data_IF_213619773003
#
_entry.id   IF_213619773003
#
_cell.length_a   1.000
_cell.length_b   1.000
_cell.length_c   1.000
_cell.angle_alpha   90.00
_cell.angle_beta   90.00
_cell.angle_gamma   90.00
#
_symmetry.space_group_name_H-M   'P 1'
#
loop_
_entity.id
_entity.type
_entity.pdbx_description
1 polymer ?
#
# COMPACT_ATOMS: atom_id res chain seq x y z
N UNK A 1 -4.51 45.63 2.70
CA UNK A 1 -4.97 44.76 4.18
C UNK A 1 -6.11 44.06 3.96
N UNK A 2 -5.84 43.75 2.19
CA UNK A 2 -7.49 42.85 1.84
C UNK A 2 -7.40 41.73 1.07
N UNK A 3 -5.42 41.66 0.77
CA UNK A 3 -4.75 40.80 0.30
C UNK A 3 -4.39 39.87 1.15
N UNK A 4 -4.97 39.87 2.33
CA UNK A 4 -4.06 38.87 3.27
C UNK A 4 -5.64 37.82 4.14
N UNK A 5 -6.19 38.15 3.90
CA UNK A 5 -8.06 37.67 3.94
C UNK A 5 -8.81 36.90 3.12
N UNK A 6 -7.69 36.86 2.11
CA UNK A 6 -8.12 35.73 1.15
C UNK A 6 -7.15 34.08 1.13
N UNK A 7 -6.45 34.49 1.82
CA UNK A 7 -5.54 33.01 1.90
C UNK A 7 -5.87 32.47 3.24
N UNK A 8 -6.56 33.44 3.92
CA UNK A 8 -6.61 32.57 5.43
C UNK A 8 -8.03 31.74 5.72
N UNK A 9 -9.07 32.46 3.98
CA UNK A 9 -10.13 31.35 4.35
C UNK A 9 -10.64 30.66 2.78
N UNK A 10 -9.13 30.35 1.92
CA UNK A 10 -9.01 28.92 1.13
C UNK A 10 -8.12 28.45 2.10
N UNK A 11 -7.98 28.28 3.45
CA UNK A 11 -6.89 27.10 3.97
C UNK A 11 -7.57 26.09 5.09
N UNK A 12 -9.41 27.46 5.05
CA UNK A 12 -10.32 26.89 6.23
C UNK A 12 -10.62 25.76 5.63
N UNK A 13 -11.25 25.87 4.17
CA UNK A 13 -12.32 25.13 3.41
C UNK A 13 -11.60 23.90 2.76
N UNK A 14 -10.18 23.71 2.81
CA UNK A 14 -10.03 22.80 2.60
C UNK A 14 -9.42 21.43 3.92
N UNK A 15 -10.19 22.31 5.38
CA UNK A 15 -10.02 21.85 6.43
C UNK A 15 -10.87 20.87 7.12
N UNK A 16 -12.02 21.08 5.94
CA UNK A 16 -13.35 20.89 6.47
C UNK A 16 -13.46 19.47 5.79
N UNK A 17 -12.93 19.34 4.21
CA UNK A 17 -13.59 18.52 3.70
C UNK A 17 -12.60 16.90 3.29
N UNK A 18 -11.40 17.03 4.75
CA UNK A 18 -10.34 15.56 4.13
C UNK A 18 -10.68 14.76 5.50
N UNK A 19 -12.09 15.62 6.34
CA UNK A 19 -12.13 14.48 7.54
C UNK A 19 -13.65 14.08 7.17
N UNK A 20 -14.35 13.98 5.97
CA UNK A 20 -15.60 13.28 5.86
C UNK A 20 -15.62 12.10 5.02
N UNK A 21 -14.02 11.39 4.85
CA UNK A 21 -13.91 10.38 3.79
C UNK A 21 -12.93 9.43 4.93
N UNK A 22 -12.49 9.65 5.65
CA UNK A 22 -11.48 9.53 6.63
C UNK A 22 -11.94 9.39 8.20
N UNK A 23 -13.85 9.70 8.21
CA UNK A 23 -14.19 9.42 9.58
C UNK A 23 -15.02 8.16 9.41
N UNK A 24 -15.01 7.36 7.50
CA UNK A 24 -16.05 6.37 7.89
C UNK A 24 -15.54 5.18 8.73
N UNK A 25 -15.02 5.23 10.02
CA UNK A 25 -14.75 4.06 11.13
C UNK A 25 -14.59 2.75 10.64
N UNK A 26 -13.62 2.41 9.26
CA UNK A 26 -13.14 1.23 9.94
C UNK A 26 -13.29 0.58 10.82
N UNK A 27 -14.25 0.45 11.69
CA UNK A 27 -14.73 -0.20 12.58
C UNK A 27 -13.10 -0.11 13.59
N UNK A 28 -12.66 1.21 13.83
CA UNK A 28 -11.20 1.50 14.41
C UNK A 28 -11.33 0.74 15.99
N UNK A 29 -11.69 -0.20 15.96
CA UNK A 29 -11.40 -1.02 16.83
C UNK A 29 -11.95 -2.24 16.76
N UNK A 30 -12.40 -2.77 16.13
CA UNK A 30 -13.04 -4.21 16.20
C UNK A 30 -12.21 -5.24 15.10
N UNK A 31 -10.82 -4.55 14.32
CA UNK A 31 -10.25 -5.52 13.51
C UNK A 31 -9.05 -6.00 14.12
N UNK A 32 -8.31 -5.16 15.01
CA UNK A 32 -7.27 -5.97 15.33
C UNK A 32 -7.17 -6.53 16.68
N UNK A 33 -6.73 -7.52 16.98
CA UNK A 33 -6.94 -8.29 18.30
C UNK A 33 -6.08 -8.05 19.25
N UNK A 34 -4.62 -7.64 18.46
CA UNK A 34 -3.63 -7.36 19.15
C UNK A 34 -3.21 -6.25 19.32
N UNK A 35 -2.46 -6.01 20.59
CA UNK A 35 -1.95 -4.04 20.98
C UNK A 35 -0.79 -4.62 21.40
N UNK A 36 0.70 -3.56 21.03
CA UNK A 36 1.42 -4.07 21.47
C UNK A 36 1.60 -2.50 22.15
N UNK A 37 3.16 -2.32 22.95
CA UNK A 37 3.18 -1.04 23.34
C UNK A 37 4.29 -0.64 23.96
N UNK A 38 4.90 -0.36 23.60
CA UNK A 38 6.77 -0.11 23.99
C UNK A 38 6.71 1.09 24.80
N UNK A 39 6.73 0.85 26.42
CA UNK A 39 7.00 2.12 27.31
C UNK A 39 8.21 1.72 27.97
N UNK A 40 8.13 3.35 28.81
CA UNK A 40 8.85 3.43 29.70
C UNK A 40 7.82 4.16 31.09
N UNK A 41 8.79 3.71 32.13
CA UNK A 41 7.42 3.85 33.74
C UNK A 41 8.04 4.63 34.19
N UNK A 42 9.51 5.01 34.33
CA UNK A 42 10.49 6.29 35.02
C UNK A 42 11.02 7.65 34.41
N UNK A 43 10.23 8.91 35.26
CA UNK A 43 10.34 10.45 34.42
C UNK A 43 11.92 10.36 35.07
N UNK A 44 12.90 9.59 34.77
CA UNK A 44 13.86 10.66 35.29
C UNK A 44 15.06 9.87 34.93
N UNK A 45 15.48 10.58 33.28
CA UNK A 45 16.74 10.79 32.88
C UNK A 45 16.87 10.90 31.29
N UNK A 46 17.26 12.28 30.75
CA UNK A 46 17.75 12.48 29.58
C UNK A 46 18.57 11.08 28.30
N UNK A 47 17.63 9.96 28.97
CA UNK A 47 18.12 8.59 28.07
C UNK A 47 16.39 8.61 27.07
N UNK A 48 17.24 8.13 25.43
CA UNK A 48 16.38 8.11 24.38
C UNK A 48 16.91 7.06 23.53
N UNK A 49 15.82 6.80 22.75
CA UNK A 49 16.65 5.95 21.33
C UNK A 49 15.98 5.97 20.45
N UNK A 50 16.56 6.34 18.96
CA UNK A 50 16.33 7.09 17.54
C UNK A 50 15.04 5.63 17.40
N UNK A 51 14.06 6.05 16.36
CA UNK A 51 13.63 5.06 15.77
C UNK A 51 13.29 5.86 14.26
N UNK A 52 13.41 4.96 13.28
CA UNK A 52 13.51 5.33 12.11
C UNK A 52 11.79 5.56 11.89
N UNK A 53 11.60 7.10 10.83
CA UNK A 53 10.21 6.83 10.99
C UNK A 53 10.13 7.51 9.38
N UNK A 54 8.82 7.58 8.66
CA UNK A 54 8.42 7.92 7.21
C UNK A 54 7.21 8.73 7.21
N UNK A 55 7.45 9.63 6.15
CA UNK A 55 6.31 10.68 6.15
C UNK A 55 4.97 10.03 5.59
N UNK A 56 4.61 8.84 5.75
CA UNK A 56 3.50 8.66 4.47
C UNK A 56 2.44 7.89 5.65
N UNK A 57 0.95 7.84 4.60
CA UNK A 57 -0.36 7.50 5.54
C UNK A 57 -0.54 6.24 5.37
N UNK A 58 -0.37 5.43 6.07
CA UNK A 58 -0.51 3.85 6.02
C UNK A 58 -2.01 3.84 6.43
N UNK A 59 -2.76 3.64 5.60
CA UNK A 59 -4.35 3.20 5.81
C UNK A 59 -4.71 1.65 5.71
N UNK A 60 -5.40 0.75 6.42
CA UNK A 60 -5.72 1.46 7.74
C UNK A 60 -4.73 0.51 8.74
N UNK A 61 -3.95 0.52 9.91
CA UNK A 61 -4.23 0.99 11.45
C UNK A 61 -2.27 1.10 12.07
N UNK A 62 -1.73 1.85 11.71
CA UNK A 62 -0.73 1.99 12.98
C UNK A 62 -0.69 3.17 13.77
N UNK A 63 -1.91 3.24 14.54
CA UNK A 63 -2.21 4.45 14.93
C UNK A 63 -0.70 4.72 15.92
N UNK A 64 0.15 5.61 15.54
CA UNK A 64 0.78 6.12 16.87
C UNK A 64 0.33 7.09 17.32
N UNK A 65 0.89 6.87 18.60
CA UNK A 65 -0.65 7.65 19.98
C UNK A 65 1.08 7.97 20.90
N UNK A 66 1.48 9.28 20.63
CA UNK A 66 2.44 9.57 21.31
C UNK A 66 1.15 10.08 23.27
N UNK A 67 2.24 9.41 23.92
CA UNK A 67 1.72 9.72 25.44
C UNK A 67 1.63 10.56 25.69
N UNK A 68 0.41 11.18 26.30
CA UNK A 68 0.23 12.58 26.81
C UNK A 68 0.87 12.40 28.27
N UNK A 69 1.34 14.03 29.26
CA UNK A 69 1.78 13.71 30.52
C UNK A 69 0.79 12.80 31.15
N UNK A 70 -0.70 12.37 30.64
CA UNK A 70 -1.34 11.24 31.22
C UNK A 70 -0.94 10.15 31.06
N UNK A 71 -0.37 8.98 31.96
CA UNK A 71 0.16 7.52 31.45
C UNK A 71 -1.26 7.29 30.58
N UNK A 72 -2.11 7.33 31.16
CA UNK A 72 -3.36 6.83 30.59
C UNK A 72 -4.01 6.89 29.12
N UNK A 73 -3.77 8.31 28.90
CA UNK A 73 -4.45 9.57 27.56
C UNK A 73 -3.18 8.76 26.25
N UNK A 74 -3.68 8.47 25.42
CA UNK A 74 -2.82 8.31 24.04
C UNK A 74 -3.58 9.42 23.27
N UNK A 75 -2.47 10.74 23.02
CA UNK A 75 -3.05 11.55 21.64
C UNK A 75 -2.63 11.39 20.44
N UNK A 76 -2.96 11.29 19.48
CA UNK A 76 -2.84 10.84 18.55
C UNK A 76 -2.18 12.53 17.98
N UNK A 77 -0.76 12.98 18.25
CA UNK A 77 -0.40 14.32 18.32
C UNK A 77 -0.61 14.57 16.08
N UNK A 78 -1.72 14.84 15.49
CA UNK A 78 -1.80 15.76 14.75
C UNK A 78 -0.58 16.80 15.05
N UNK A 79 0.53 16.75 14.89
CA UNK A 79 1.61 18.05 14.84
C UNK A 79 0.63 19.07 13.96
N UNK A 80 0.03 19.86 14.96
CA UNK A 80 -0.98 21.49 14.06
C UNK A 80 -0.30 22.07 13.64
N UNK A 81 0.89 21.62 12.61
CA UNK A 81 1.61 22.89 11.33
C UNK A 81 2.40 21.80 10.45
N UNK A 82 1.80 20.45 10.24
CA UNK A 82 2.16 20.28 8.73
C UNK A 82 1.04 18.78 8.57
N UNK A 83 -0.36 19.01 8.41
CA UNK A 83 -1.52 18.12 8.25
C UNK A 83 -0.30 17.12 7.26
N UNK A 84 0.76 16.63 6.46
CA UNK A 84 1.21 15.87 5.46
C UNK A 84 2.22 15.29 5.68
N UNK A 85 1.28 14.26 7.38
CA UNK A 85 2.48 13.03 7.38
C UNK A 85 2.77 12.37 8.78
N UNK A 86 1.62 12.35 9.12
CA UNK A 86 1.36 11.01 10.23
C UNK A 86 2.49 9.77 10.37
N UNK A 87 3.58 10.88 10.50
CA UNK A 87 5.12 10.09 10.96
C UNK A 87 4.59 8.35 11.70
N UNK A 88 5.02 7.38 10.55
CA UNK A 88 5.20 6.18 11.18
C UNK A 88 6.74 5.87 11.71
N UNK A 89 6.52 5.30 12.57
CA UNK A 89 7.75 4.37 13.23
C UNK A 89 8.01 3.09 12.33
N UNK A 90 9.30 2.83 11.31
CA UNK A 90 9.34 1.44 11.15
C UNK A 90 9.57 0.57 11.97
N UNK A 91 8.06 0.13 12.33
CA UNK A 91 7.92 -1.06 13.56
C UNK A 91 7.10 -2.00 12.78
N UNK A 92 7.33 -3.58 12.83
CA UNK A 92 7.25 -4.47 12.01
C UNK A 92 6.79 -5.75 12.91
N UNK A 93 6.10 -6.42 12.85
CA UNK A 93 5.76 -7.73 13.46
C UNK A 93 5.89 -8.82 12.33
N UNK A 94 6.73 -10.19 13.06
CA UNK A 94 7.50 -11.18 11.83
C UNK A 94 6.56 -12.19 12.84
N UNK A 95 6.26 -13.03 12.10
CA UNK A 95 5.45 -14.08 12.81
C UNK A 95 5.84 -15.75 11.90
N UNK A 96 6.64 -16.37 12.54
CA UNK A 96 7.39 -17.29 11.60
C UNK A 96 6.27 -18.64 12.29
N UNK A 97 5.92 -19.55 10.93
CA UNK A 97 5.43 -20.82 11.04
C UNK A 97 6.36 -21.93 10.82
N UNK A 98 6.08 -23.18 11.79
CA UNK A 98 6.48 -24.26 11.93
C UNK A 98 7.03 -24.38 9.86
N UNK A 99 5.76 -24.46 8.85
CA UNK A 99 5.77 -24.94 7.93
C UNK A 99 4.66 -24.00 6.96
N UNK A 100 5.39 -24.28 5.78
CA UNK A 100 4.19 -23.47 4.80
C UNK A 100 3.10 -24.20 4.75
N UNK A 101 2.08 -23.04 4.25
CA UNK A 101 1.02 -23.99 3.44
C UNK A 101 1.16 -24.66 2.17
N UNK A 102 2.57 -24.37 1.46
CA UNK A 102 2.53 -24.72 -0.07
C UNK A 102 3.77 -24.03 -0.36
N UNK A 103 4.50 -24.78 -1.49
CA UNK A 103 5.92 -23.96 -2.13
C UNK A 103 5.26 -23.47 -3.39
N UNK A 104 5.50 -22.22 -3.85
CA UNK A 104 5.16 -21.65 -4.74
C UNK A 104 5.85 -22.04 -6.43
N UNK A 105 5.90 -21.92 -7.20
CA UNK A 105 6.96 -22.22 -8.48
C UNK A 105 7.71 -21.43 -8.80
N UNK A 106 7.92 -20.97 -7.48
CA UNK A 106 9.31 -20.61 -7.90
C UNK A 106 10.06 -20.86 -6.57
N UNK A 107 9.67 -22.18 -5.91
CA UNK A 107 10.38 -22.86 -4.68
C UNK A 107 10.16 -21.62 -2.99
N UNK A 108 9.03 -20.82 -3.00
CA UNK A 108 9.15 -20.13 -2.21
C UNK A 108 7.79 -20.79 -0.75
N UNK A 109 8.31 -20.14 0.41
CA UNK A 109 7.16 -20.55 1.24
C UNK A 109 6.03 -19.68 0.95
N UNK A 110 4.50 -20.63 0.82
CA UNK A 110 3.57 -19.69 0.83
C UNK A 110 2.72 -19.68 1.88
N UNK A 111 2.00 -18.71 2.52
CA UNK A 111 1.00 -18.84 3.86
C UNK A 111 -0.25 -18.81 3.16
N UNK A 112 -1.43 -19.09 3.88
CA UNK A 112 -2.66 -19.16 3.05
C UNK A 112 -3.18 -18.66 4.32
N UNK A 113 -4.29 -17.36 3.79
CA UNK A 113 -4.95 -16.77 4.92
C UNK A 113 -5.03 -16.26 6.51
N UNK A 114 -3.61 -16.57 6.97
CA UNK A 114 -2.91 -16.68 7.92
C UNK A 114 -3.22 -15.21 9.06
N UNK A 115 -3.64 -13.98 8.24
CA UNK A 115 -3.98 -12.60 8.78
C UNK A 115 -4.73 -12.40 8.19
N UNK A 116 -6.31 -12.67 8.06
CA UNK A 116 -6.93 -11.99 7.00
C UNK A 116 -8.49 -12.10 7.80
N UNK A 117 -8.91 -10.80 8.48
CA UNK A 117 -9.45 -10.64 9.26
C UNK A 117 -11.57 -11.18 8.70
N UNK A 118 -12.32 -11.61 9.07
CA UNK A 118 -13.70 -11.55 8.55
C UNK A 118 -14.42 -10.22 8.43
N UNK A 119 -14.63 -9.95 6.66
CA UNK A 119 -14.61 -8.84 6.12
C UNK A 119 -14.94 -7.42 6.24
N UNK A 120 -13.87 -7.14 5.51
CA UNK A 120 -13.38 -5.52 5.82
C UNK A 120 -13.92 -4.63 4.22
N UNK A 121 -15.15 -4.15 4.26
CA UNK A 121 -15.97 -3.65 3.47
C UNK A 121 -14.98 -2.35 2.63
N UNK A 122 -14.03 -2.49 1.83
CA UNK A 122 -13.94 -1.51 1.21
C UNK A 122 -14.62 -0.55 0.48
N UNK A 123 -15.04 1.07 1.04
CA UNK A 123 -15.92 1.76 -0.10
C UNK A 123 -14.93 2.54 -1.05
N UNK A 124 -15.47 2.39 -2.05
CA UNK A 124 -14.35 3.62 -2.82
C UNK A 124 -15.35 4.19 -3.78
N UNK A 125 -15.15 5.56 -2.96
CA UNK A 125 -15.92 6.48 -3.57
C UNK A 125 -15.45 6.85 -5.29
N UNK A 126 -15.86 6.39 -6.19
CA UNK A 126 -15.39 7.13 -7.87
C UNK A 126 -15.56 8.79 -7.90
N UNK A 127 -14.26 9.10 -8.86
CA UNK A 127 -14.26 10.62 -8.43
C UNK A 127 -15.14 10.88 -9.65
N UNK A 128 -15.85 12.37 -9.33
CA UNK A 128 -16.75 12.58 -9.99
C UNK A 128 -16.38 13.98 -10.72
N UNK A 129 -17.06 14.27 -11.52
CA UNK A 129 -16.94 15.54 -12.20
C UNK A 129 -16.66 16.98 -11.57
N UNK A 130 -17.41 16.68 -10.32
CA UNK A 130 -17.19 17.89 -9.33
C UNK A 130 -16.26 17.97 -8.31
N UNK A 131 -15.81 16.46 -8.25
CA UNK A 131 -14.99 16.09 -6.91
C UNK A 131 -13.87 17.14 -7.28
N UNK A 132 -13.86 17.94 -6.03
CA UNK A 132 -12.38 18.77 -5.85
C UNK A 132 -11.24 18.25 -5.25
N UNK A 133 -9.71 19.18 -5.30
CA UNK A 133 -8.43 18.50 -4.94
C UNK A 133 -7.96 17.68 -6.25
N UNK A 134 -8.44 17.30 -7.23
CA UNK A 134 -8.43 16.57 -7.98
C UNK A 134 -6.94 17.00 -9.02
N UNK A 135 -5.72 16.47 -9.08
CA UNK A 135 -4.83 16.74 -9.66
C UNK A 135 -5.28 17.10 -10.84
N UNK A 136 -4.38 18.25 -11.99
CA UNK A 136 -5.05 18.69 -13.19
C UNK A 136 -4.42 18.31 -13.83
N UNK A 137 -4.84 18.20 -15.33
CA UNK A 137 -3.45 17.84 -16.49
C UNK A 137 -3.03 19.17 -17.17
N UNK A 138 -1.50 18.84 -17.81
CA UNK A 138 -1.09 19.98 -18.21
C UNK A 138 -1.74 20.59 -19.34
N UNK A 139 -2.66 19.81 -19.85
CA UNK A 139 -3.25 20.41 -21.21
C UNK A 139 -4.34 21.02 -20.58
N UNK A 140 -5.40 21.12 -19.32
CA UNK A 140 -6.12 21.97 -19.23
C UNK A 140 -6.19 22.54 -18.10
N UNK A 141 -5.10 21.94 -17.50
CA UNK A 141 -5.28 22.99 -15.92
C UNK A 141 -6.62 23.18 -14.78
N UNK A 142 -6.89 22.50 -15.40
CA UNK A 142 -8.74 22.37 -15.14
C UNK A 142 -9.41 20.93 -14.79
N UNK A 143 -9.95 20.62 -14.02
CA UNK A 143 -10.72 18.97 -13.85
C UNK A 143 -11.50 19.44 -14.36
N UNK A 144 -12.76 20.04 -14.29
CA UNK A 144 -14.31 19.62 -15.03
C UNK A 144 -13.66 19.80 -16.39
N UNK A 145 -12.94 20.61 -16.91
CA UNK A 145 -12.30 19.81 -18.35
C UNK A 145 -11.51 19.14 -18.74
N UNK A 146 -10.52 18.50 -17.69
CA UNK A 146 -9.74 17.50 -17.65
C UNK A 146 -11.09 15.89 -18.05
N UNK A 147 -12.21 16.27 -16.73
CA UNK A 147 -13.19 15.08 -17.01
C UNK A 147 -14.32 15.12 -18.42
N UNK A 148 -14.44 16.11 -18.76
CA UNK A 148 -14.99 16.41 -20.31
C UNK A 148 -14.36 15.95 -21.24
N UNK A 149 -13.08 16.40 -21.35
CA UNK A 149 -12.13 15.55 -22.43
C UNK A 149 -12.52 13.68 -22.20
N UNK A 150 -12.28 13.48 -21.06
CA UNK A 150 -12.18 12.39 -20.98
C UNK A 150 -13.57 11.75 -21.61
N UNK A 151 -14.33 12.09 -20.95
CA UNK A 151 -15.76 11.55 -21.27
C UNK A 151 -16.39 11.51 -22.74
N UNK A 152 -15.90 12.50 -23.23
CA UNK A 152 -15.72 12.68 -24.77
C UNK A 152 -15.28 11.72 -25.48
N UNK A 153 -13.84 11.61 -24.90
CA UNK A 153 -12.97 10.58 -25.74
C UNK A 153 -14.13 9.07 -25.15
N UNK A 154 -14.04 8.76 -24.58
CA UNK A 154 -14.89 7.40 -23.75
C UNK A 154 -16.02 6.96 -24.95
N UNK A 155 -16.80 8.38 -25.27
CA UNK A 155 -18.12 8.23 -26.18
C UNK A 155 -17.82 7.79 -27.34
N UNK A 156 -16.75 8.49 -27.72
CA UNK A 156 -16.15 8.06 -29.30
C UNK A 156 -15.45 6.19 -29.28
N UNK A 157 -14.84 6.19 -27.69
CA UNK A 157 -14.56 5.05 -28.12
C UNK A 157 -15.63 4.00 -27.95
N UNK A 158 -16.77 3.72 -27.15
CA UNK A 158 -17.74 2.93 -27.34
C UNK A 158 -18.50 2.91 -28.55
N UNK A 159 -18.98 4.30 -29.60
CA UNK A 159 -19.31 4.68 -30.20
C UNK A 159 -18.53 3.25 -32.12
N UNK A 160 -17.46 3.80 -31.70
CA UNK A 160 -16.42 2.77 -32.64
C UNK A 160 -16.52 1.34 -32.59
N UNK A 161 -16.52 1.32 -31.33
CA UNK A 161 -16.76 -0.45 -30.76
C UNK A 161 -18.59 -0.52 -31.04
N UNK A 162 -19.05 -0.05 -31.65
CA UNK A 162 -20.56 -0.07 -31.89
C UNK A 162 -21.41 -0.46 -30.08
N UNK A 163 -20.97 0.17 -29.05
CA UNK A 163 -21.47 -0.07 -27.93
C UNK A 163 -22.05 1.72 -27.43
N UNK A 164 -22.42 1.10 -26.44
CA UNK A 164 -23.49 2.07 -25.84
C UNK A 164 -23.35 2.37 -24.31
N UNK A 165 -23.57 2.92 -23.68
CA UNK A 165 -23.63 3.25 -21.68
C UNK A 165 -24.50 2.15 -21.42
N UNK A 166 -25.46 1.34 -21.98
CA UNK A 166 -26.23 0.52 -21.26
C UNK A 166 -25.79 -1.43 -21.79
N UNK A 167 -24.11 -1.26 -22.71
CA UNK A 167 -23.97 -2.44 -22.86
C UNK A 167 -23.60 -3.10 -21.37
N UNK A 168 -22.87 -4.26 -21.76
CA UNK A 168 -22.37 -4.74 -20.61
C UNK A 168 -20.89 -4.39 -20.15
N UNK A 169 -20.76 -3.86 -18.64
CA UNK A 169 -19.00 -3.54 -18.54
C UNK A 169 -18.33 -3.82 -19.17
N UNK A 170 -17.92 -5.33 -18.47
CA UNK A 170 -17.10 -5.90 -19.77
C UNK A 170 -16.36 -5.91 -20.98
N UNK A 171 -17.69 -5.29 -21.56
CA UNK A 171 -17.57 -5.32 -23.06
C UNK A 171 -17.02 -3.56 -23.30
N UNK A 172 -17.57 -2.93 -22.23
CA UNK A 172 -17.23 -1.33 -22.66
C UNK A 172 -15.47 -1.58 -22.15
N UNK A 173 -15.12 -2.16 -21.26
CA UNK A 173 -13.80 -2.10 -20.37
C UNK A 173 -12.85 -2.37 -21.51
N UNK A 174 -13.41 -3.80 -21.99
CA UNK A 174 -12.35 -3.96 -23.25
C UNK A 174 -12.27 -3.29 -24.41
N UNK A 175 -12.97 -2.60 -24.89
CA UNK A 175 -13.44 -1.51 -25.60
C UNK A 175 -12.27 -0.37 -25.23
N UNK A 176 -12.33 0.00 -23.93
CA UNK A 176 -11.34 0.75 -24.11
C UNK A 176 -9.88 0.51 -23.60
N UNK A 177 -9.74 -0.90 -23.02
CA UNK A 177 -8.19 -1.40 -22.65
C UNK A 177 -8.10 -1.36 -23.98
N UNK A 178 -8.75 -1.92 -25.18
CA UNK A 178 -7.88 -2.49 -26.32
C UNK A 178 -7.61 -0.61 -26.73
N UNK A 179 -8.28 -0.06 -26.58
CA UNK A 179 -7.93 1.54 -27.25
C UNK A 179 -6.64 1.98 -25.90
N UNK A 180 -6.82 1.84 -25.20
CA UNK A 180 -5.40 2.30 -24.64
C UNK A 180 -4.25 1.40 -24.89
N UNK A 181 -4.32 0.13 -24.99
CA UNK A 181 -3.29 -0.20 -25.51
C UNK A 181 -2.96 -0.05 -26.90
N UNK A 182 -3.95 0.21 -27.90
CA UNK A 182 -3.29 0.85 -29.57
C UNK A 182 -2.61 2.18 -29.45
N UNK A 183 -3.32 3.02 -28.57
CA UNK A 183 -2.76 4.33 -28.33
C UNK A 183 -1.18 4.23 -27.75
N UNK A 184 -1.20 3.39 -27.29
CA UNK A 184 0.16 2.91 -26.30
C UNK A 184 0.91 2.69 -27.60
N UNK A 185 0.53 1.72 -28.18
CA UNK A 185 1.51 1.00 -29.50
C UNK A 185 2.07 2.00 -30.56
N UNK A 186 1.31 3.21 -30.72
CA UNK A 186 1.50 3.95 -31.72
C UNK A 186 2.11 5.58 -30.92
N UNK A 187 2.55 5.22 -30.16
CA UNK A 187 3.10 6.74 -29.07
C UNK A 187 4.07 6.68 -29.82
N UNK A 188 4.98 8.05 -30.38
CA UNK A 188 6.55 8.20 -31.45
C UNK A 188 7.14 8.61 -30.29
N UNK A 189 6.64 9.34 -29.00
CA UNK A 189 7.16 10.57 -28.30
C UNK A 189 6.90 9.98 -26.91
N UNK A 190 8.04 9.12 -25.91
CA UNK A 190 7.96 9.29 -24.78
C UNK A 190 8.34 10.27 -23.67
N UNK A 191 7.32 11.01 -23.57
CA UNK A 191 7.16 12.29 -22.07
C UNK A 191 7.80 11.55 -20.90
N UNK A 192 9.15 11.73 -20.93
CA UNK A 192 10.13 11.15 -19.76
C UNK A 192 9.94 11.77 -18.30
N UNK A 193 8.88 13.25 -18.76
CA UNK A 193 8.99 14.04 -17.36
C UNK A 193 7.96 14.88 -16.98
N UNK A 194 6.69 14.27 -18.07
CA UNK A 194 5.52 15.17 -17.68
C UNK A 194 4.45 14.38 -16.57
N UNK A 195 3.89 15.19 -15.99
CA UNK A 195 2.99 14.80 -15.19
C UNK A 195 1.74 13.31 -15.36
N UNK A 196 2.11 12.52 -15.45
CA UNK A 196 1.35 11.09 -15.64
C UNK A 196 0.06 11.36 -15.33
N UNK A 197 -0.32 12.35 -16.44
CA UNK A 197 -2.68 12.30 -15.94
C UNK A 197 -3.13 11.74 -16.80
N UNK A 198 -3.84 11.05 -17.01
CA UNK A 198 -4.85 10.17 -17.97
C UNK A 198 -5.05 11.08 -19.42
N UNK A 199 -5.07 12.53 -19.01
CA UNK A 199 -5.39 13.29 -20.46
C UNK A 199 -4.51 13.46 -20.98
N UNK A 200 -3.44 13.22 -20.66
CA UNK A 200 -2.38 13.45 -21.58
C UNK A 200 -2.11 11.96 -22.34
N UNK A 201 -2.42 10.57 -21.88
CA UNK A 201 -2.84 9.91 -22.29
C UNK A 201 -3.29 9.72 -23.77
N UNK A 202 -4.61 10.60 -23.79
CA UNK A 202 -5.43 10.97 -25.10
C UNK A 202 -4.91 11.43 -25.84
N UNK A 203 -4.51 12.73 -25.55
CA UNK A 203 -3.26 13.71 -26.74
C UNK A 203 -1.66 13.18 -27.17
N UNK A 204 -1.20 12.66 -26.13
CA UNK A 204 -0.31 12.38 -27.06
C UNK A 204 0.24 10.82 -26.97
N UNK A 205 -0.38 9.84 -26.41
CA UNK A 205 0.01 8.57 -25.67
C UNK A 205 1.10 8.51 -24.59
N UNK A 206 1.22 7.27 -24.59
CA UNK A 206 2.20 7.57 -23.23
C UNK A 206 2.87 5.68 -22.78
N UNK A 207 3.62 5.65 -21.71
CA UNK A 207 4.16 4.45 -21.03
C UNK A 207 2.83 3.96 -20.25
N UNK A 208 3.36 3.01 -19.74
CA UNK A 208 2.60 1.72 -18.90
C UNK A 208 1.68 2.93 -18.15
N UNK A 209 2.23 3.68 -17.52
CA UNK A 209 1.93 4.69 -16.38
C UNK A 209 0.40 5.32 -17.16
N UNK A 210 0.84 5.94 -18.51
CA UNK A 210 -0.38 6.89 -18.97
C UNK A 210 -1.48 5.88 -19.44
N UNK A 211 -1.30 4.77 -19.28
CA UNK A 211 -2.07 4.10 -20.42
C UNK A 211 -3.29 3.43 -19.10
N UNK A 212 -2.46 3.04 -18.00
CA UNK A 212 -3.12 2.72 -16.80
C UNK A 212 -4.11 3.82 -16.14
N UNK A 213 -3.75 5.09 -16.09
CA UNK A 213 -4.55 5.69 -15.44
C UNK A 213 -5.45 6.50 -16.38
N UNK A 214 -5.31 6.36 -17.80
CA UNK A 214 -6.26 6.56 -18.58
C UNK A 214 -7.39 6.16 -18.37
N UNK A 215 -6.78 4.19 -18.17
CA UNK A 215 -7.65 3.44 -18.00
C UNK A 215 -8.60 3.57 -16.59
N UNK A 216 -7.96 4.02 -15.54
CA UNK A 216 -8.93 4.13 -14.16
C UNK A 216 -9.66 5.42 -14.71
N UNK A 217 -9.15 6.33 -15.38
CA UNK A 217 -9.89 7.23 -14.83
C UNK A 217 -11.25 7.26 -16.36
N UNK A 218 -11.45 6.13 -17.33
CA UNK A 218 -12.36 6.13 -18.20
C UNK A 218 -13.31 5.40 -17.06
N UNK A 219 -12.83 4.06 -16.21
CA UNK A 219 -13.61 3.48 -15.48
C UNK A 219 -14.26 4.38 -14.15
N UNK A 220 -13.82 5.57 -13.89
CA UNK A 220 -14.34 6.40 -12.93
C UNK A 220 -15.58 7.26 -13.90
N UNK A 221 -15.58 7.21 -14.98
CA UNK A 221 -16.58 7.80 -15.47
C UNK A 221 -17.66 7.33 -15.73
N UNK A 222 -17.57 6.04 -15.33
CA UNK A 222 -18.11 4.81 -16.03
C UNK A 222 -18.87 4.41 -14.75
N UNK A 223 -18.06 4.79 -13.72
CA UNK A 223 -18.83 4.27 -12.05
C UNK A 223 -18.54 2.88 -11.88
N UNK A 224 -16.98 1.84 -12.61
CA UNK A 224 -16.57 0.97 -12.37
C UNK A 224 -15.45 0.94 -11.41
N UNK A 225 -15.65 -0.08 -10.49
CA UNK A 225 -14.39 0.37 -9.79
C UNK A 225 -13.06 -0.32 -10.12
N UNK A 226 -12.32 0.67 -10.06
CA UNK A 226 -11.19 0.23 -10.88
C UNK A 226 -9.76 0.72 -10.11
N UNK A 227 -8.40 0.17 -10.21
CA UNK A 227 -7.24 0.43 -9.59
C UNK A 227 -5.87 0.66 -10.85
N UNK A 228 -4.86 0.95 -10.08
CA UNK A 228 -3.60 0.97 -11.04
C UNK A 228 -3.07 -0.55 -10.24
N UNK A 229 -2.25 -0.73 -11.08
CA UNK A 229 -1.07 -2.08 -9.75
C UNK A 229 0.26 -1.60 -10.99
N UNK A 230 1.09 -1.32 -9.67
CA UNK A 230 2.30 -0.74 -10.21
C UNK A 230 3.46 -1.73 -9.92
N UNK A 231 4.77 -1.92 -10.60
CA UNK A 231 5.95 -2.99 -10.06
C UNK A 231 7.17 -2.01 -10.94
N UNK A 232 8.22 -3.25 -10.39
CA UNK A 232 9.45 -1.65 -10.55
C UNK A 232 10.11 -1.87 -12.21
N UNK A 233 8.96 -1.29 -12.88
CA UNK A 233 8.86 -0.54 -13.95
C UNK A 233 7.90 -0.75 -15.41
N UNK A 234 6.41 -1.08 -14.26
CA UNK A 234 5.74 -1.07 -15.18
C UNK A 234 4.33 -0.81 -14.26
N UNK A 235 3.33 -0.30 -15.04
CA UNK A 235 1.85 -0.21 -14.27
C UNK A 235 0.85 -0.57 -14.90
N UNK A 236 -0.38 -1.61 -14.45
CA UNK A 236 -1.48 -1.66 -15.22
C UNK A 236 -2.17 -1.30 -14.49
N UNK A 237 -3.62 -2.11 -14.73
CA UNK A 237 -4.40 -1.67 -14.29
C UNK A 237 -5.42 -2.81 -13.55
N UNK A 238 -6.55 -2.87 -12.65
CA UNK A 238 -7.61 -3.99 -12.19
C UNK A 238 -8.90 -3.31 -12.19
N UNK A 239 -9.73 -4.13 -12.57
CA UNK A 239 -11.20 -3.67 -12.79
C UNK A 239 -12.12 -4.55 -12.18
N UNK A 240 -13.20 -3.90 -11.10
CA UNK A 240 -14.03 -5.24 -10.92
C UNK A 240 -15.33 -5.43 -11.78
N UNK A 241 -15.02 -6.07 -12.28
CA UNK A 241 -16.71 -6.87 -12.89
C UNK A 241 -16.88 -7.94 -13.34
N UNK A 242 -17.93 -8.11 -12.93
CA UNK A 242 -19.08 -9.36 -12.55
C UNK A 242 -18.42 -9.86 -11.24
N UNK A 243 -18.67 -9.29 -10.36
CA UNK A 243 -18.12 -9.33 -8.88
C UNK A 243 -16.05 -9.88 -8.63
N UNK A 244 -15.34 -9.58 -9.76
CA UNK A 244 -14.02 -9.79 -9.55
C UNK A 244 -13.58 -8.83 -10.26
N UNK A 245 -12.32 -8.96 -9.42
CA UNK A 245 -11.50 -7.75 -10.26
C UNK A 245 -10.51 -8.73 -11.28
N UNK A 246 -10.46 -8.04 -12.52
CA UNK A 246 -9.78 -8.24 -13.84
C UNK A 246 -8.57 -8.01 -13.69
N UNK A 247 -7.70 -8.62 -14.29
CA UNK A 247 -5.80 -7.57 -14.20
C UNK A 247 -6.66 -7.25 -15.93
N UNK A 248 -6.37 -6.00 -16.12
CA UNK A 248 -5.53 -5.10 -17.41
C UNK A 248 -4.57 -5.12 -17.66
N UNK A 249 -3.85 -5.45 -19.17
CA UNK A 249 -2.91 -4.99 -19.24
C UNK A 249 -2.44 -4.06 -20.11
N UNK A 250 -1.18 -3.56 -20.43
CA UNK A 250 -1.50 -2.74 -21.42
C UNK A 250 0.37 -2.72 -21.68
N UNK A 251 1.00 -3.74 -21.46
CA UNK A 251 2.40 -4.12 -22.35
C UNK A 251 1.77 -4.54 -23.93
N UNK A 252 3.07 -3.71 -24.48
CA UNK A 252 2.86 -4.19 -26.36
C UNK A 252 3.15 -5.21 -26.11
N UNK A 253 4.23 -6.19 -25.46
CA UNK A 253 4.70 -7.47 -25.81
C UNK A 253 3.52 -8.55 -25.07
N UNK A 254 2.92 -8.18 -23.94
CA UNK A 254 2.12 -9.33 -23.64
C UNK A 254 1.17 -9.32 -24.25
N UNK A 255 0.70 -7.87 -24.23
CA UNK A 255 -0.93 -7.71 -25.26
C UNK A 255 -0.94 -8.39 -26.81
N UNK A 256 0.25 -8.48 -27.69
CA UNK A 256 0.31 -8.62 -28.75
C UNK A 256 0.68 -10.27 -28.64
N UNK A 257 0.74 -10.28 -28.34
CA UNK A 257 1.15 -12.10 -27.83
C UNK A 257 0.13 -12.60 -27.75
N UNK A 258 -1.13 -12.42 -26.40
CA UNK A 258 -1.93 -12.80 -26.02
C UNK A 258 -3.40 -12.81 -27.06
N UNK A 259 -2.91 -11.90 -27.67
CA UNK A 259 -3.84 -11.48 -29.16
C UNK A 259 -3.57 -12.64 -29.84
N UNK A 260 -2.39 -12.67 -30.00
CA UNK A 260 -1.98 -13.66 -31.82
C UNK A 260 -2.23 -15.31 -30.92
N UNK A 261 -1.89 -15.68 -30.04
CA UNK A 261 -2.37 -17.16 -29.33
C UNK A 261 -4.15 -17.27 -28.79
N UNK A 262 -4.43 -16.23 -28.65
CA UNK A 262 -5.62 -16.64 -27.88
C UNK A 262 -7.03 -15.74 -28.73
N UNK A 263 -6.04 -15.20 -29.26
CA UNK A 263 -7.45 -13.79 -29.44
C UNK A 263 -8.17 -13.29 -28.69
N UNK A 264 -7.27 -12.80 -27.20
CA UNK A 264 -7.73 -12.61 -26.33
C UNK A 264 -6.79 -11.04 -26.04
N UNK A 265 -7.77 -9.96 -25.94
CA UNK A 265 -6.86 -8.62 -25.47
C UNK A 265 -6.59 -8.55 -24.30
N UNK A 266 -6.44 -6.67 -24.01
CA UNK A 266 -5.61 -6.63 -22.58
C UNK A 266 -6.64 -7.17 -21.30
N UNK A 267 -8.11 -7.16 -21.53
CA UNK A 267 -8.60 -7.94 -20.44
C UNK A 267 -8.14 -9.20 -19.88
N UNK A 268 -8.49 -9.80 -18.72
CA UNK A 268 -7.80 -11.12 -18.53
C UNK A 268 -9.53 -11.18 -17.89
N UNK A 269 -8.97 -12.77 -17.65
CA UNK A 269 -9.97 -13.12 -17.07
C UNK A 269 -9.94 -13.27 -15.53
N UNK A 270 -8.50 -13.37 -14.87
CA UNK A 270 -8.34 -13.27 -13.73
C UNK A 270 -7.60 -11.92 -13.20
N UNK A 271 -7.58 -12.29 -11.97
CA UNK A 271 -7.09 -11.19 -11.11
C UNK A 271 -5.08 -11.12 -10.92
N UNK A 272 -4.86 -9.55 -11.02
CA UNK A 272 -3.53 -9.33 -10.98
C UNK A 272 -2.66 -10.55 -9.85
N UNK A 273 -3.67 -10.36 -8.85
CA UNK A 273 -3.05 -11.37 -7.59
C UNK A 273 -3.41 -12.83 -8.28
N UNK A 274 -4.26 -13.07 -9.03
CA UNK A 274 -4.23 -15.16 -9.54
C UNK A 274 -2.58 -14.69 -10.29
N UNK A 275 -2.53 -13.89 -11.25
CA UNK A 275 -2.17 -13.96 -12.06
C UNK A 275 -0.18 -13.80 -11.26
N UNK A 276 -0.19 -13.55 -10.33
CA UNK A 276 1.36 -13.62 -9.81
C UNK A 276 1.24 -14.68 -8.60
N UNK A 277 0.30 -15.60 -8.69
CA UNK A 277 0.39 -16.42 -8.09
C UNK A 277 0.72 -17.55 -8.61
N UNK A 278 0.33 -17.44 -9.89
CA UNK A 278 1.01 -18.50 -11.09
C UNK A 278 0.46 -18.19 -12.31
N UNK A 279 1.30 -17.93 -12.82
CA UNK A 279 1.55 -17.09 -14.10
C UNK A 279 1.23 -18.01 -15.10
N UNK A 280 2.08 -19.02 -15.38
CA UNK A 280 2.07 -20.67 -16.44
C UNK A 280 0.66 -21.04 -16.67
N UNK A 281 0.13 -20.97 -14.93
CA UNK A 281 -1.18 -21.34 -15.67
C UNK A 281 -2.36 -20.71 -16.25
N UNK A 282 -2.06 -19.45 -17.01
CA UNK A 282 -2.76 -18.71 -17.43
C UNK A 282 -2.10 -18.10 -19.23
N UNK A 283 -1.12 -19.35 -19.36
CA UNK A 283 -0.67 -19.55 -20.37
C UNK A 283 0.13 -17.69 -20.91
N UNK A 284 0.64 -17.21 -19.88
CA UNK A 284 1.40 -16.08 -20.48
C UNK A 284 2.50 -16.30 -20.86
N UNK A 285 3.39 -15.66 -21.59
CA UNK A 285 4.58 -15.88 -22.81
C UNK A 285 5.41 -15.97 -21.80
N UNK A 286 6.46 -17.32 -21.59
CA UNK A 286 7.58 -18.14 -20.92
C UNK A 286 8.80 -16.88 -20.64
N UNK A 287 8.51 -15.82 -21.88
CA UNK A 287 9.89 -14.57 -22.09
C UNK A 287 9.30 -13.55 -21.70
N UNK A 288 7.69 -13.73 -21.00
CA UNK A 288 7.45 -12.49 -20.44
C UNK A 288 8.20 -11.85 -19.61
N UNK A 289 8.90 -10.88 -19.54
CA UNK A 289 10.04 -10.26 -18.33
C UNK A 289 8.71 -10.68 -16.68
N UNK A 290 8.48 -11.45 -17.18
CA UNK A 290 7.68 -11.54 -15.47
C UNK A 290 8.48 -12.12 -14.23
N UNK A 291 9.99 -12.18 -14.93
CA UNK A 291 11.10 -12.47 -13.69
C UNK A 291 11.24 -11.06 -13.33
N UNK A 292 10.25 -9.79 -13.12
CA UNK A 292 10.56 -8.91 -12.61
C UNK A 292 9.22 -8.59 -11.65
N UNK A 293 7.89 -9.83 -12.02
CA UNK A 293 6.70 -9.69 -10.92
C UNK A 293 7.08 -10.13 -9.69
N UNK A 294 7.85 -9.04 -8.54
CA UNK A 294 7.83 -8.94 -7.21
C UNK A 294 6.99 -9.31 -6.33
N UNK A 295 6.04 -10.06 -6.41
CA UNK A 295 5.49 -10.57 -5.23
C UNK A 295 6.51 -11.16 -4.13
N UNK A 296 7.08 -10.11 -3.11
CA UNK A 296 7.90 -10.61 -2.15
C UNK A 296 9.13 -11.38 -2.68
N UNK A 297 10.07 -10.16 -2.80
CA UNK A 297 11.71 -10.26 -3.11
C UNK A 297 12.11 -11.31 -4.42
N UNK A 298 12.98 -10.15 -5.37
CA UNK A 298 13.61 -11.01 -6.69
C UNK A 298 14.69 -11.73 -6.51
N UNK A 299 15.19 -12.69 -6.57
CA UNK A 299 15.94 -13.30 -7.12
C UNK A 299 17.77 -12.56 -6.64
N UNK A 300 17.15 -11.50 -6.08
CA UNK A 300 18.75 -11.01 -5.63
C UNK A 300 18.15 -9.73 -4.57
N UNK A 301 16.95 -10.46 -3.48
CA UNK A 301 16.19 -9.78 -2.37
C UNK A 301 16.11 -8.23 -2.85
N UNK A 302 15.58 -7.75 -3.90
CA UNK A 302 14.75 -6.59 -4.24
C UNK A 302 13.44 -6.69 -4.71
N UNK A 303 12.18 -5.84 -3.99
CA UNK A 303 11.08 -5.68 -3.43
C UNK A 303 10.52 -5.46 -4.32
N UNK A 304 9.02 -6.16 -4.36
CA UNK A 304 7.62 -5.13 -5.47
C UNK A 304 7.07 -4.88 -4.56
N UNK A 305 6.28 -3.59 -4.48
CA UNK A 305 5.18 -2.42 -4.49
C UNK A 305 3.98 -3.09 -5.13
N UNK A 306 2.77 -3.42 -4.19
CA UNK A 306 1.72 -3.13 -4.47
C UNK A 306 1.30 -1.50 -4.62
N UNK A 307 1.07 -0.65 -5.55
CA UNK A 307 0.90 0.95 -5.95
C UNK A 307 -0.51 0.92 -5.95
N UNK A 308 -1.27 2.15 -5.18
CA UNK A 308 -2.34 3.30 -5.54
C UNK A 308 -3.42 3.41 -5.48
N UNK A 309 -4.64 2.74 -4.30
CA UNK A 309 -5.49 2.93 -4.60
C UNK A 309 -6.88 3.79 -4.49
N UNK A 310 -5.29 4.87 -4.66
CA UNK A 310 -5.99 6.56 -4.33
C UNK A 310 -6.26 6.88 -6.04
N UNK A 311 -6.11 6.19 -7.03
CA UNK A 311 -6.02 6.58 -8.38
C UNK A 311 -7.93 6.88 -8.71
N UNK A 312 -8.35 5.89 -7.80
CA UNK A 312 -9.67 6.03 -7.97
C UNK A 312 -10.58 7.10 -7.24
N UNK A 313 -10.16 8.00 -6.55
CA UNK A 313 -10.90 8.63 -5.53
C UNK A 313 -11.08 10.10 -5.84
N UNK A 314 -9.60 10.46 -6.77
CA UNK A 314 -8.98 11.72 -6.82
C UNK A 314 -7.68 12.53 -7.76
N UNK A 315 -8.23 11.05 -9.14
CA UNK A 315 -7.61 11.49 -10.12
C UNK A 315 -5.99 11.50 -9.80
N UNK A 316 -5.84 11.38 -8.28
CA UNK A 316 -4.09 12.38 -8.20
C UNK A 316 -2.67 10.66 -8.33
N UNK A 317 -2.78 11.04 -9.60
CA UNK A 317 -2.37 9.29 -10.38
C UNK A 317 -0.77 9.94 -10.12
N UNK A 318 0.07 9.78 -8.57
CA UNK A 318 1.19 10.07 -9.17
C UNK A 318 2.14 8.60 -9.02
N UNK A 319 2.90 8.65 -9.78
CA UNK A 319 3.62 7.62 -9.98
C UNK A 319 5.20 8.35 -10.10
N UNK A 320 6.15 8.11 -9.01
CA UNK A 320 7.71 7.93 -8.68
C UNK A 320 8.53 8.42 -9.53
N UNK A 321 8.39 9.69 -9.93
CA UNK A 321 9.76 10.46 -10.23
C UNK A 321 10.37 11.30 -9.26
N UNK A 322 11.73 11.15 -9.79
CA UNK A 322 13.12 11.88 -8.58
C UNK A 322 12.34 13.08 -8.00
N UNK A 323 12.25 13.29 -6.45
CA UNK A 323 11.45 14.73 -6.38
C UNK A 323 10.17 14.64 -5.81
N UNK A 324 8.69 13.48 -6.10
CA UNK A 324 7.92 13.85 -5.79
C UNK A 324 7.39 13.01 -4.95
N UNK A 325 6.83 13.48 -3.46
CA UNK A 325 6.66 12.22 -2.14
C UNK A 325 5.51 11.52 -3.00
N UNK A 326 6.16 9.78 -3.29
CA UNK A 326 5.12 9.22 -3.51
C UNK A 326 3.78 8.67 -2.18
N UNK A 327 2.84 9.14 -3.18
CA UNK A 327 1.63 9.07 -1.91
C UNK A 327 1.18 7.36 -2.32
N UNK A 328 2.06 6.13 -2.31
CA UNK A 328 1.56 5.18 -2.67
C UNK A 328 0.58 4.65 -1.53
N UNK A 329 -0.55 3.89 -1.94
CA UNK A 329 -0.78 2.94 -0.74
C UNK A 329 -0.43 1.88 -0.90
N UNK A 330 0.26 1.37 -0.31
CA UNK A 330 0.76 -0.09 -0.57
C UNK A 330 0.20 -0.77 0.81
N UNK A 331 -0.33 -1.73 -0.11
CA UNK A 331 -1.02 -3.10 0.64
C UNK A 331 -0.06 -3.46 1.59
N UNK A 332 0.05 -3.83 2.47
CA UNK A 332 1.09 -4.06 3.17
C UNK A 332 1.02 -5.25 4.18
N UNK A 333 -0.59 -6.02 3.82
CA UNK A 333 -1.03 -6.69 5.10
C UNK A 333 -1.76 -7.68 4.33
N UNK A 334 -2.07 -9.01 4.40
CA UNK A 334 -2.94 -10.10 3.90
C UNK A 334 -4.36 -8.80 4.15
N UNK A 335 -4.14 -8.71 5.15
CA UNK A 335 -5.77 -8.19 5.55
C UNK A 335 -6.30 -6.74 4.74
N UNK A 336 -5.40 -6.25 4.37
CA UNK A 336 -5.51 -5.26 3.25
C UNK A 336 -5.94 -5.95 2.35
N UNK A 337 -5.36 -7.18 1.83
CA UNK A 337 -5.53 -7.83 0.37
C UNK A 337 -6.54 -8.45 0.45
N UNK A 338 -7.57 -9.02 1.69
CA UNK A 338 -8.67 -9.64 1.31
C UNK A 338 -9.82 -7.85 1.69
N UNK A 339 -9.38 -7.37 2.55
CA UNK A 339 -10.11 -6.03 1.57
C UNK A 339 -10.31 -5.88 0.14
N UNK A 340 -9.73 -5.68 -0.76
CA UNK A 340 -9.50 -5.71 -1.86
C UNK A 340 -9.96 -6.94 -2.41
N UNK A 341 -9.67 -8.07 -2.14
CA UNK A 341 -10.51 -9.24 -2.67
C UNK A 341 -11.45 -9.71 -1.92
N UNK A 342 -12.56 -9.39 -1.98
CA UNK A 342 -13.72 -9.99 -0.48
C UNK A 342 -14.13 -11.47 -1.54
N UNK A 343 -13.63 -10.79 -2.69
CA UNK A 343 -14.50 -12.55 -3.59
C UNK A 343 -13.84 -13.66 -3.70
N UNK A 344 -12.06 -13.43 -2.82
CA UNK A 344 -11.50 -14.87 -3.30
C UNK A 344 -11.61 -15.47 -1.48
N UNK A 345 -11.96 -16.87 -1.06
CA UNK A 345 -11.42 -17.90 -0.76
C UNK A 345 -10.26 -17.84 0.13
N UNK A 346 -9.18 -17.90 -0.58
CA UNK A 346 -7.94 -17.91 -0.64
C UNK A 346 -7.11 -16.64 -0.38
N UNK A 347 -6.34 -16.24 0.19
CA UNK A 347 -5.29 -15.30 -0.45
C UNK A 347 -4.01 -15.51 0.10
N UNK A 348 -3.20 -15.34 -0.48
CA UNK A 348 -1.57 -16.23 -0.48
C UNK A 348 -0.55 -14.85 -0.01
N UNK A 349 0.02 -15.69 1.01
CA UNK A 349 1.37 -14.92 0.82
C UNK A 349 2.79 -15.46 1.09
N UNK A 350 3.11 -14.76 -0.28
CA UNK A 350 4.59 -15.38 -0.63
C UNK A 350 5.94 -14.89 0.08
N UNK A 351 6.54 -15.92 1.28
CA UNK A 351 7.42 -15.15 1.68
C UNK A 351 8.55 -15.00 1.00
N UNK A 352 9.23 -13.85 1.76
CA UNK A 352 10.63 -13.83 1.02
C UNK A 352 11.86 -14.43 1.28
N UNK A 353 11.66 -15.32 1.88
CA UNK A 353 12.82 -15.90 2.16
C UNK A 353 12.37 -17.89 2.14
N UNK A 354 13.78 -18.48 2.48
CA UNK A 354 13.28 -20.25 2.75
C UNK A 354 12.22 -20.26 4.12
N UNK A 355 12.01 -19.48 4.49
CA UNK A 355 11.51 -19.84 5.72
C UNK A 355 9.95 -19.03 5.71
N UNK A 356 9.37 -19.70 6.14
CA UNK A 356 8.14 -19.57 5.98
C UNK A 356 7.81 -17.83 7.42
N UNK A 357 7.86 -16.80 6.97
CA UNK A 357 7.86 -16.17 7.71
C UNK A 357 7.14 -15.16 7.36
N UNK A 358 6.18 -14.34 7.99
CA UNK A 358 5.06 -13.75 7.53
C UNK A 358 5.69 -12.25 7.75
N UNK A 359 5.34 -11.18 7.25
CA UNK A 359 5.64 -9.69 7.65
C UNK A 359 4.12 -9.15 8.03
N UNK A 360 3.91 -8.31 8.87
CA UNK A 360 2.51 -7.94 9.56
C UNK A 360 2.55 -6.23 8.88
N UNK A 361 3.65 -6.03 8.33
CA UNK A 361 4.23 -4.38 7.84
C UNK A 361 5.44 -4.71 7.06
N UNK A 362 5.08 -4.26 6.30
CA UNK A 362 6.32 -3.60 5.17
C UNK A 362 7.33 -3.97 5.57
N UNK A 363 8.91 -4.61 5.99
CA UNK A 363 10.17 -4.67 5.40
C UNK A 363 10.39 -4.13 4.46
N UNK A 364 10.80 -3.15 3.93
CA UNK A 364 11.53 -2.59 2.39
C UNK A 364 13.00 -2.64 2.40
N UNK A 365 13.49 -3.66 1.97
CA UNK A 365 14.92 -4.11 1.62
C UNK A 365 15.64 -3.17 1.38
N UNK A 366 15.32 -1.47 1.44
CA UNK A 366 16.74 -0.49 0.55
C UNK A 366 16.02 0.50 -0.45
N UNK A 367 14.67 1.10 -0.22
CA UNK A 367 14.97 2.38 -0.61
C UNK A 367 14.18 2.92 0.08
N UNK A 368 13.51 2.99 1.32
CA UNK A 368 12.90 3.48 2.20
C UNK A 368 13.72 4.58 3.03
N UNK A 369 15.10 4.48 3.31
CA UNK A 369 15.91 5.02 4.39
C UNK A 369 16.21 6.24 3.61
N UNK A 370 16.50 5.91 2.35
CA UNK A 370 16.85 7.18 1.64
C UNK A 370 15.83 8.66 1.87
N UNK A 371 14.73 8.24 2.77
CA UNK A 371 13.77 9.07 2.87
C UNK A 371 13.20 8.95 4.20
N UNK A 372 13.86 8.35 5.32
CA UNK A 372 13.01 8.28 6.20
C UNK A 372 14.05 9.22 7.06
N UNK A 373 13.39 9.79 8.38
CA UNK A 373 14.10 10.34 9.12
C UNK A 373 14.15 10.01 10.89
N UNK A 374 14.76 10.39 11.40
CA UNK A 374 14.67 9.53 12.99
C UNK A 374 14.00 10.46 13.85
N UNK A 375 13.40 9.56 14.77
CA UNK A 375 12.85 10.33 15.99
C UNK A 375 13.36 9.58 17.35
N UNK A 376 13.80 10.90 18.13
CA UNK A 376 13.86 10.36 19.49
C UNK A 376 12.32 10.03 20.53
N UNK A 377 13.09 9.03 20.93
CA UNK A 377 11.86 8.43 21.69
C UNK A 377 12.05 8.72 23.04
N UNK A 378 11.64 9.38 23.97
CA UNK A 378 12.31 10.00 25.48
C UNK A 378 11.26 9.38 25.99
N UNK A 379 12.33 9.16 27.64
CA UNK A 379 12.17 8.69 28.72
C UNK A 379 10.53 8.87 29.37
N UNK A 380 9.08 8.41 28.81
CA UNK A 380 7.96 8.74 29.33
C UNK A 380 7.38 8.72 28.35
N UNK A 381 7.90 8.49 27.33
CA UNK A 381 6.78 8.32 26.10
C UNK A 381 6.54 6.95 25.47
N UNK A 382 5.95 6.59 24.49
CA UNK A 382 5.29 5.31 24.11
C UNK A 382 5.25 5.28 22.44
N UNK A 383 5.39 3.91 22.68
CA UNK A 383 4.98 3.67 20.94
C UNK A 383 3.80 2.73 20.92
N UNK A 384 2.96 2.77 20.07
CA UNK A 384 1.96 1.66 20.24
C UNK A 384 1.75 1.54 18.62
N UNK A 385 1.67 -0.10 18.85
CA UNK A 385 0.93 -0.59 17.36
C UNK A 385 -0.09 -1.60 17.68
N UNK A 386 -1.17 -1.28 16.56
CA UNK A 386 -2.14 -2.90 17.20
C UNK A 386 -1.93 -3.42 15.35
N UNK A 387 -1.88 -5.38 15.67
CA UNK A 387 -1.81 -6.19 14.76
C UNK A 387 -2.95 -6.77 14.53
N UNK A 388 -3.60 -7.80 13.59
CA UNK A 388 -4.55 -8.82 13.57
C UNK A 388 -3.74 -10.23 13.21
N UNK A 389 -4.19 -10.95 14.12
CA UNK A 389 -3.61 -12.79 13.54
C UNK A 389 -5.13 -13.38 13.59
N UNK A 390 -4.83 -14.12 12.85
CA UNK A 390 -6.34 -14.71 12.74
C UNK A 390 -5.99 -16.30 13.67
N UNK A 391 -4.69 -16.89 13.27
CA UNK A 391 -5.23 -17.92 14.42
C UNK A 391 -3.61 -18.46 14.93
N UNK A 392 -3.68 -19.35 15.37
CA UNK A 392 -1.98 -20.02 16.23
C UNK A 392 -1.64 -20.70 15.93
N UNK A 393 -2.59 -21.09 15.01
CA UNK A 393 -2.28 -22.57 14.14
C UNK A 393 -0.80 -22.36 13.78
N UNK A 394 0.48 -23.46 14.03
CA UNK A 394 1.54 -23.47 13.45
C UNK A 394 2.15 -22.40 13.42
N UNK A 395 2.35 -21.66 15.09
CA UNK A 395 2.93 -20.41 14.87
C UNK A 395 4.39 -20.92 15.55
N UNK A 396 5.35 -20.64 15.12
CA UNK A 396 6.75 -21.21 15.74
C UNK A 396 7.03 -19.86 16.74
N UNK A 397 7.20 -18.50 16.30
CA UNK A 397 7.41 -17.75 17.08
C UNK A 397 6.63 -15.80 16.25
N UNK A 398 6.81 -15.09 17.47
CA UNK A 398 6.14 -14.00 16.90
C UNK A 398 7.34 -12.89 17.10
N UNK A 399 7.96 -12.28 16.77
CA UNK A 399 9.17 -11.17 17.14
C UNK A 399 8.06 -9.56 16.34
N UNK A 400 8.78 -8.81 17.86
CA UNK A 400 8.47 -7.07 16.97
C UNK A 400 9.91 -6.49 16.94
N UNK A 401 10.15 -5.80 15.87
CA UNK A 401 11.31 -5.77 15.40
C UNK A 401 11.00 -4.20 14.86
N UNK A 402 11.91 -3.05 15.51
CA UNK A 402 11.78 -1.90 15.40
C UNK A 402 13.54 -1.56 14.64
N UNK A 403 12.83 -0.49 13.95
CA UNK A 403 14.59 -0.51 13.44
C UNK A 403 14.88 1.23 14.48
N UNK A 404 16.11 0.90 14.68
CA UNK A 404 16.41 2.16 15.14
C UNK A 404 17.57 2.89 14.57
N UNK A 405 18.38 3.68 14.72
CA UNK A 405 19.64 3.73 14.61
C UNK A 405 20.61 3.57 15.72
N UNK A 406 21.78 3.27 15.90
CA UNK A 406 23.32 2.58 16.68
C UNK A 406 22.78 3.21 17.69
N UNK A 407 21.99 3.97 18.02
CA UNK A 407 22.34 5.68 19.50
C UNK A 407 21.71 4.74 20.35
N UNK A 408 21.46 3.40 20.67
CA UNK A 408 20.81 2.99 21.65
C UNK A 408 22.22 3.15 23.32
N UNK A 409 23.03 4.07 22.41
CA UNK A 409 24.52 3.99 23.80
C UNK A 409 23.71 5.07 25.04
N UNK A 410 22.63 5.42 24.89
CA UNK A 410 22.08 6.50 26.12
C UNK A 410 20.98 5.39 26.80
N UNK A 411 20.87 4.22 26.46
CA UNK A 411 19.93 2.84 27.74
C UNK A 411 20.49 2.26 27.84
N UNK A 412 19.84 2.02 28.90
CA UNK A 412 20.57 1.44 30.31
C UNK A 412 20.93 0.11 29.65
N UNK A 413 21.85 -0.79 29.61
CA UNK A 413 22.21 -2.51 28.57
C UNK A 413 21.06 -3.39 28.90
N UNK A 414 20.84 -3.24 30.13
CA UNK A 414 19.54 -4.54 30.74
C UNK A 414 18.49 -3.63 30.30
N UNK A 415 18.01 -2.77 29.47
CA UNK A 415 16.90 -1.90 29.42
C UNK A 415 15.93 -1.24 30.34
N UNK A 416 16.45 -1.36 31.57
CA UNK A 416 15.94 -0.40 33.22
C UNK A 416 14.42 -0.41 32.47
N UNK A 417 13.53 0.67 32.15
CA UNK A 417 12.62 1.00 32.66
C UNK A 417 11.41 0.27 31.90
N UNK A 418 12.28 0.33 30.92
CA UNK A 418 11.24 -0.04 29.82
C UNK A 418 10.72 -1.55 29.59
N UNK A 419 9.57 -1.20 29.03
CA UNK A 419 9.04 -2.82 28.69
C UNK A 419 7.74 -2.25 27.59
N UNK A 420 7.66 -3.61 27.27
CA UNK A 420 6.92 -4.09 26.10
C UNK A 420 5.07 -4.26 26.79
N UNK A 421 4.45 -3.67 26.40
CA UNK A 421 3.00 -4.29 27.02
C UNK A 421 2.25 -4.99 25.78
N UNK A 422 1.99 -6.42 26.17
CA UNK A 422 1.02 -6.66 25.04
C UNK A 422 -0.29 -6.99 25.12
N UNK A 423 -1.19 -6.66 24.85
CA UNK A 423 -2.82 -7.07 25.66
C UNK A 423 -2.65 -6.81 26.54
N UNK A 424 -1.97 -5.75 27.45
CA UNK A 424 -2.23 -5.81 28.73
C UNK A 424 -1.45 -6.27 29.66
N UNK A 425 -0.56 -7.02 29.02
CA UNK A 425 0.32 -7.71 30.07
C UNK A 425 2.13 -7.09 30.07
N UNK A 426 2.72 -6.45 30.91
CA UNK A 426 3.19 -5.68 31.19
C UNK A 426 4.85 -6.59 31.03
N UNK A 427 5.75 -6.51 30.17
CA UNK A 427 7.40 -7.61 30.50
C UNK A 427 8.26 -6.37 30.03
N UNK A 428 8.60 -6.57 31.38
CA UNK A 428 10.21 -5.71 31.67
C UNK A 428 11.11 -5.97 30.60
N UNK A 429 12.16 -5.19 30.00
CA UNK A 429 13.36 -5.65 29.15
C UNK A 429 14.82 -5.80 29.90
N UNK A 430 14.22 -5.44 31.20
CA UNK A 430 15.51 -6.04 31.96
C UNK A 430 15.11 -7.30 32.51
N UNK A 431 14.09 -7.69 32.30
CA UNK A 431 13.67 -9.11 33.18
C UNK A 431 14.00 -10.37 31.67
N UNK A 432 14.05 -9.46 30.31
CA UNK A 432 14.03 -10.58 29.24
C UNK A 432 15.48 -10.15 28.86
N UNK A 433 16.44 -9.76 29.21
CA UNK A 433 17.81 -10.22 29.22
C UNK A 433 18.26 -8.91 28.51
N UNK A 434 17.46 -7.65 28.11
CA UNK A 434 17.99 -6.71 27.93
C UNK A 434 17.75 -6.20 26.25
N UNK A 435 18.26 -5.17 25.74
CA UNK A 435 18.08 -4.49 24.57
C UNK A 435 18.81 -5.62 23.60
N UNK A 436 18.02 -6.35 23.01
CA UNK A 436 18.67 -7.24 21.87
C UNK A 436 18.78 -6.54 20.21
N UNK A 437 20.18 -5.63 20.44
CA UNK A 437 20.06 -4.99 18.93
C UNK A 437 20.95 -6.32 17.77
N UNK A 438 20.31 -6.68 16.89
CA UNK A 438 20.75 -7.05 16.31
C UNK A 438 21.60 -6.12 15.34
N UNK A 439 23.09 -6.38 14.41
CA UNK A 439 23.44 -5.19 13.20
C UNK A 439 22.00 -5.37 12.12
N UNK A 440 22.79 -4.76 11.26
CA UNK A 440 22.29 -4.55 9.85
C UNK A 440 22.17 -6.32 9.23
N UNK A 441 21.15 -7.01 9.00
CA UNK A 441 21.59 -8.14 7.80
C UNK A 441 21.12 -8.31 6.62
N UNK A 442 21.27 -9.44 5.75
CA UNK A 442 20.75 -9.37 4.50
C UNK A 442 19.51 -9.29 4.29
N UNK A 443 18.46 -8.98 5.88
CA UNK A 443 16.75 -9.29 5.27
C UNK A 443 16.42 -7.99 6.18
N UNK A 444 17.43 -7.42 6.68
CA UNK A 444 16.72 -6.23 7.73
C UNK A 444 18.44 -5.34 7.90
N UNK A 445 18.93 -4.73 6.94
CA UNK A 445 20.20 -3.72 6.34
C UNK A 445 19.97 -3.23 7.26
N UNK A 446 19.67 -2.77 8.60
CA UNK A 446 19.91 -1.78 9.53
C UNK A 446 19.73 -2.54 10.89
N UNK A 447 20.63 -1.75 11.60
CA UNK A 447 20.17 -2.06 13.51
C UNK A 447 18.54 -2.37 13.63
N UNK A 448 19.12 -2.92 14.45
CA UNK A 448 17.13 -3.09 15.38
C UNK A 448 17.02 -3.63 16.23
N UNK A 449 15.77 -3.36 17.11
CA UNK A 449 15.80 -4.01 18.16
C UNK A 449 14.74 -5.21 17.93
N UNK A 450 14.87 -6.06 18.62
CA UNK A 450 14.34 -7.44 18.46
C UNK A 450 13.32 -7.87 19.83
N UNK A 451 12.22 -8.22 19.71
CA UNK A 451 11.85 -8.72 20.85
C UNK A 451 10.52 -9.47 20.82
N UNK A 452 10.94 -11.12 21.62
CA UNK A 452 10.07 -12.20 20.76
C UNK A 452 8.51 -11.53 22.11
N UNK A 453 7.70 -11.67 21.03
CA UNK A 453 6.14 -11.82 21.88
C UNK A 453 5.83 -13.22 22.08
N UNK A 454 5.88 -13.27 23.58
CA UNK A 454 5.29 -14.70 23.55
C UNK A 454 3.73 -14.71 22.89
N UNK A 455 3.66 -16.30 22.83
CA UNK A 455 2.18 -16.44 21.74
C UNK A 455 1.27 -16.37 23.06
N UNK A 456 1.35 -16.79 24.10
CA UNK A 456 0.05 -17.60 24.80
C UNK A 456 -0.58 -15.60 25.40
N UNK A 457 0.58 -14.27 25.46
CA UNK A 457 0.24 -13.38 25.25
C UNK A 457 -0.69 -12.68 24.07
N UNK A 458 -1.24 -13.08 23.19
CA UNK A 458 -1.55 -12.91 21.98
C UNK A 458 -2.99 -13.23 21.96
N UNK A 459 -3.89 -12.52 21.36
CA UNK A 459 -5.33 -13.09 20.90
C UNK A 459 -5.58 -13.22 19.49
N UNK A 460 -6.30 -14.50 19.22
CA UNK A 460 -6.62 -15.41 17.99
C UNK A 460 -7.38 -14.93 17.59
N UNK A 461 -8.00 -14.52 16.65
CA UNK A 461 -9.29 -15.01 16.06
C UNK A 461 -10.06 -16.42 15.17
#
# INVERSE_FOLDING_TARGET
MKRLALYIFSFFITFILYSDIYSQDIAGDRLFNNVIELRNDEECCQQFFTVFCKPSPVRPAVKFFLQSKDPDVWVAKAIPEDPELSEIPLWSIAVEYEKPDKISAGGFPVLINRNVPELLPINYKACRRETEGCHVSPTYGDHVKDWDAMLQKKNEILQEAGLTDSSPDRDKVQAIAGWCYRQRKHTEKQLGDQPWHPVEHITYGGFCVFAAHALIAFCSIMEIPARTVGWSNHCSAEVFIDGQWRWVENTIATCDYMLEKRGKGPLFSFSFLEMIADPFKYGLPEDTPYDTFTCMADDRGQRLFFSNLEAYSKWHFIHGGEGQPQKLITFQSISELRALYPEKDTLMYICAGDKPVMYLHPFDKHDYIQNSYTRKIYQNLGLRQCFYLSSSQGVKNVQSILLTDDELKDMPEDGGAWYYNINGHKMYLRDMGGWRVEEANEVIRESHIIVDIPVEYLNFN
#
